data_IF_610279317625
#
_entry.id   IF_610279317625
#
_cell.length_a   1.000
_cell.length_b   1.000
_cell.length_c   1.000
_cell.angle_alpha   90.00
_cell.angle_beta   90.00
_cell.angle_gamma   90.00
#
_symmetry.space_group_name_H-M   'P 1'
#
loop_
_entity.id
_entity.type
_entity.pdbx_description
1 polymer ?
#
# COMPACT_ATOMS: atom_id res chain seq x y z
N UNK A 1 1.16 3.83 -4.31
CA UNK A 1 2.10 2.78 -3.12
C UNK A 1 3.07 1.89 -3.17
N UNK A 2 4.06 1.78 -2.66
CA UNK A 2 4.75 0.69 -3.20
C UNK A 2 5.88 -0.06 -2.20
N UNK A 3 6.02 -1.30 -1.97
CA UNK A 3 6.62 -2.03 -1.10
C UNK A 3 7.79 -2.52 -2.02
N UNK A 4 9.14 -2.46 -1.46
CA UNK A 4 10.56 -2.78 -1.71
C UNK A 4 11.05 -3.09 -1.01
N UNK A 5 11.10 -4.90 -1.32
CA UNK A 5 12.29 -5.67 -1.14
C UNK A 5 13.69 -6.41 -1.82
N UNK A 6 14.29 -7.48 -1.32
CA UNK A 6 15.53 -7.51 -2.17
C UNK A 6 14.92 -8.26 -3.30
N UNK A 7 15.21 -7.54 -4.60
CA UNK A 7 14.21 -8.16 -6.05
C UNK A 7 12.83 -8.10 -6.26
N UNK A 8 12.57 -7.60 -4.95
CA UNK A 8 10.92 -7.89 -5.05
C UNK A 8 10.65 -6.56 -5.17
N UNK A 9 8.81 -6.27 -5.52
CA UNK A 9 8.51 -5.29 -5.38
C UNK A 9 7.04 -5.13 -5.82
N UNK A 10 6.12 -4.67 -4.59
CA UNK A 10 4.62 -4.74 -4.88
C UNK A 10 4.51 -3.05 -5.14
N UNK A 11 3.48 -3.15 -5.76
CA UNK A 11 2.76 -1.77 -5.97
C UNK A 11 1.22 -1.74 -6.69
N UNK A 12 0.85 -0.45 -5.95
CA UNK A 12 -0.71 -0.55 -5.79
C UNK A 12 -0.41 1.33 -6.33
N UNK A 13 -1.36 1.19 -7.06
CA UNK A 13 -1.98 3.02 -7.60
C UNK A 13 -3.31 2.76 -7.91
N UNK A 14 -3.52 3.94 -7.71
CA UNK A 14 -5.32 4.83 -7.31
C UNK A 14 -5.32 6.22 -7.43
N UNK A 15 -6.66 6.62 -7.64
CA UNK A 15 -6.77 7.79 -7.29
C UNK A 15 -7.05 8.10 -5.94
N UNK A 16 -6.66 9.34 -5.43
CA UNK A 16 -6.63 9.52 -3.64
C UNK A 16 -8.07 9.78 -3.22
N UNK A 17 -8.84 9.19 -2.46
CA UNK A 17 -9.84 9.34 -2.38
C UNK A 17 -10.66 10.57 -1.71
N UNK A 18 -11.73 10.73 -1.32
CA UNK A 18 -11.81 11.88 -0.93
C UNK A 18 -12.49 11.75 0.92
N UNK A 19 -12.15 12.64 1.78
CA UNK A 19 -12.28 12.74 3.00
C UNK A 19 -13.46 12.51 3.53
N UNK A 20 -14.50 12.98 2.33
CA UNK A 20 -15.97 12.77 2.78
C UNK A 20 -16.56 11.60 2.37
N UNK A 21 -16.01 10.68 1.73
CA UNK A 21 -16.29 9.48 1.55
C UNK A 21 -15.65 8.14 2.34
N UNK A 22 -14.33 8.53 3.65
CA UNK A 22 -13.58 8.28 4.18
C UNK A 22 -13.37 6.85 3.86
N UNK A 23 -12.50 6.01 4.53
CA UNK A 23 -11.95 5.01 3.67
C UNK A 23 -12.55 3.80 4.51
N UNK A 24 -13.72 3.40 5.29
CA UNK A 24 -14.36 2.04 5.82
C UNK A 24 -15.02 1.61 4.47
N UNK A 25 -15.32 2.18 3.68
CA UNK A 25 -15.84 1.50 2.09
C UNK A 25 -14.85 0.67 1.23
N UNK A 26 -13.64 1.70 1.54
CA UNK A 26 -12.26 0.97 0.47
C UNK A 26 -12.36 -0.37 1.14
N UNK A 27 -11.39 -0.16 2.38
CA UNK A 27 -10.76 -1.35 3.12
C UNK A 27 -11.80 -2.25 3.27
N UNK A 28 -13.29 -2.38 3.32
CA UNK A 28 -13.92 -3.38 3.23
C UNK A 28 -14.46 -4.12 1.67
N UNK A 29 -14.22 -3.57 0.52
CA UNK A 29 -14.14 -3.78 -0.67
C UNK A 29 -12.48 -3.46 -1.16
N UNK A 30 -11.82 -3.89 -0.58
CA UNK A 30 -10.63 -4.40 -0.66
C UNK A 30 -10.03 -2.99 -1.64
N UNK A 31 -10.07 -2.24 -2.21
CA UNK A 31 -10.01 -0.93 -2.87
C UNK A 31 -9.06 -0.16 -2.06
N UNK A 32 -8.14 -0.85 -1.74
CA UNK A 32 -6.76 -0.76 -1.34
C UNK A 32 -5.42 -1.25 -1.52
N UNK A 33 -4.22 -0.94 -0.95
CA UNK A 33 -3.35 -1.69 -1.14
C UNK A 33 -3.38 -2.64 0.19
N UNK A 34 -3.90 -4.45 -0.36
CA UNK A 34 -4.05 -5.39 0.99
C UNK A 34 -2.27 -6.37 0.32
N UNK A 35 -2.10 -6.91 1.97
CA UNK A 35 -1.04 -7.84 2.17
C UNK A 35 -1.16 -8.72 3.60
N UNK A 36 -0.96 -10.00 3.70
CA UNK A 36 -0.55 -10.65 4.77
C UNK A 36 0.38 -10.33 5.28
N UNK A 37 0.90 -11.09 6.08
CA UNK A 37 1.80 -10.97 7.47
C UNK A 37 2.93 -11.64 6.92
N UNK A 38 3.03 -12.70 5.92
CA UNK A 38 3.73 -13.58 4.95
C UNK A 38 4.77 -12.53 3.97
N UNK A 39 3.76 -11.38 3.08
CA UNK A 39 4.26 -10.76 2.36
C UNK A 39 5.17 -9.37 3.07
N UNK A 40 4.14 -8.76 4.35
CA UNK A 40 4.91 -8.05 4.95
C UNK A 40 6.28 -8.27 5.43
N UNK A 41 6.47 -9.56 5.86
CA UNK A 41 7.58 -10.26 6.02
C UNK A 41 9.06 -10.09 5.10
N UNK A 42 8.62 -10.09 3.78
CA UNK A 42 9.32 -10.14 2.90
C UNK A 42 9.97 -9.06 2.30
N UNK A 43 9.35 -7.87 2.67
CA UNK A 43 9.45 -6.42 2.45
C UNK A 43 10.17 -5.47 3.93
N UNK A 44 9.59 -6.17 4.96
CA UNK A 44 10.28 -5.40 6.35
C UNK A 44 11.88 -5.67 6.57
N UNK A 45 12.17 -4.80 6.79
CA UNK A 45 13.57 -4.73 7.54
C UNK A 45 14.09 -4.16 8.60
N UNK A 46 14.64 -5.23 9.35
CA UNK A 46 14.74 -4.94 10.90
C UNK A 46 13.53 -4.78 11.88
N UNK A 47 12.46 -5.32 11.41
CA UNK A 47 10.79 -5.16 11.64
C UNK A 47 9.79 -4.45 11.24
N UNK A 48 10.94 -2.92 10.16
CA UNK A 48 9.91 -1.95 9.99
C UNK A 48 9.64 -2.09 8.56
N UNK A 49 8.22 -1.73 8.24
CA UNK A 49 8.01 -2.19 6.56
C UNK A 49 7.79 -0.43 6.14
N UNK A 50 8.91 -0.28 5.15
CA UNK A 50 8.94 1.00 4.35
C UNK A 50 7.73 0.79 3.62
N UNK A 51 6.80 1.83 3.41
CA UNK A 51 5.95 1.99 1.74
C UNK A 51 6.48 3.54 1.54
N UNK A 52 6.83 3.37 0.45
CA UNK A 52 6.80 3.99 -0.78
C UNK A 52 5.69 4.57 -1.32
N UNK A 53 5.55 6.19 -0.81
CA UNK A 53 4.45 7.11 -1.58
C UNK A 53 4.36 8.05 -2.44
N UNK A 54 3.78 8.06 -3.57
CA UNK A 54 4.01 8.90 -4.57
C UNK A 54 2.78 9.29 -5.28
N UNK A 55 2.56 11.09 -5.11
CA UNK A 55 1.75 11.39 -5.68
C UNK A 55 1.74 12.40 -6.94
N UNK A 56 1.24 12.59 -7.59
CA UNK A 56 1.37 12.67 -9.60
C UNK A 56 -0.31 13.69 -9.63
N UNK A 57 0.11 14.50 -10.37
CA UNK A 57 -0.95 15.21 -11.72
C UNK A 57 -1.02 13.96 -12.39
N UNK A 58 -2.48 14.14 -12.66
CA UNK A 58 -2.98 12.74 -13.81
C UNK A 58 -3.52 14.30 -14.81
#
# INVERSE_FOLDING_TARGET
LELNGNRRRLTWEATPRSILEGVTPAIMSSDCLVFDTNIAQIFADNGNLGINVTISLC
#
